data_IF_753513540236
#
_entry.id   IF_753513540236
#
_cell.length_a   1.000
_cell.length_b   1.000
_cell.length_c   1.000
_cell.angle_alpha   90.00
_cell.angle_beta   90.00
_cell.angle_gamma   90.00
#
_symmetry.space_group_name_H-M   'P 1'
#
loop_
_entity.id
_entity.type
_entity.pdbx_description
1 polymer ?
#
# COMPACT_ATOMS: atom_id res chain seq x y z
N UNK A 1 -22.00 -22.67 -27.57
CA UNK A 1 -20.78 -21.69 -27.71
C UNK A 1 -21.13 -20.65 -26.16
N UNK A 2 -22.40 -20.20 -25.81
CA UNK A 2 -22.81 -19.12 -24.60
C UNK A 2 -22.82 -19.89 -23.16
N UNK A 3 -23.61 -21.44 -23.40
CA UNK A 3 -23.62 -22.02 -22.67
C UNK A 3 -22.14 -22.59 -21.95
N UNK A 4 -21.25 -22.82 -22.69
CA UNK A 4 -20.01 -23.26 -22.41
C UNK A 4 -18.73 -21.86 -21.71
N UNK A 5 -19.16 -20.70 -22.71
CA UNK A 5 -18.52 -19.81 -21.53
C UNK A 5 -19.03 -19.40 -20.46
N UNK A 6 -20.21 -19.85 -20.21
CA UNK A 6 -21.41 -19.68 -18.78
C UNK A 6 -20.76 -20.74 -17.75
N UNK A 7 -20.13 -21.66 -18.32
CA UNK A 7 -19.75 -23.11 -17.56
C UNK A 7 -18.28 -22.55 -17.40
N UNK A 8 -17.69 -22.31 -17.84
CA UNK A 8 -16.30 -21.76 -17.88
C UNK A 8 -16.05 -20.93 -16.56
N UNK A 9 -16.85 -19.58 -16.91
CA UNK A 9 -16.34 -18.61 -16.12
C UNK A 9 -17.41 -19.24 -14.64
N UNK A 10 -17.66 -20.11 -14.22
CA UNK A 10 -18.30 -20.64 -13.25
C UNK A 10 -17.17 -21.25 -12.51
N UNK A 11 -16.45 -21.62 -13.24
CA UNK A 11 -14.98 -22.23 -12.43
C UNK A 11 -13.96 -21.33 -12.24
N UNK A 12 -13.81 -20.50 -13.19
CA UNK A 12 -12.34 -19.19 -13.64
C UNK A 12 -13.10 -17.89 -13.80
N UNK A 13 -12.96 -17.03 -12.00
CA UNK A 13 -13.32 -15.85 -12.48
C UNK A 13 -12.71 -14.91 -13.55
N UNK A 14 -12.43 -14.85 -15.09
CA UNK A 14 -12.37 -14.56 -16.03
C UNK A 14 -13.45 -13.57 -17.02
N UNK A 15 -13.00 -12.52 -17.46
CA UNK A 15 -13.71 -11.72 -18.37
C UNK A 15 -14.43 -12.32 -19.32
N UNK A 16 -15.72 -11.65 -20.02
CA UNK A 16 -15.76 -12.61 -21.05
C UNK A 16 -15.27 -12.95 -22.16
N UNK A 17 -14.31 -11.61 -22.32
CA UNK A 17 -13.51 -12.07 -23.68
C UNK A 17 -12.71 -12.79 -23.67
N UNK A 18 -12.13 -13.19 -22.40
CA UNK A 18 -10.69 -13.72 -22.23
C UNK A 18 -11.61 -15.36 -22.70
N UNK A 19 -12.89 -15.52 -21.83
CA UNK A 19 -13.55 -16.55 -21.58
C UNK A 19 -13.81 -17.41 -23.32
N UNK A 20 -14.01 -16.38 -24.08
CA UNK A 20 -14.71 -16.79 -25.32
C UNK A 20 -13.36 -16.62 -26.38
N UNK A 21 -12.31 -16.40 -26.03
CA UNK A 21 -11.18 -16.94 -26.86
C UNK A 21 -10.22 -17.82 -26.28
N UNK A 22 -10.02 -18.32 -25.36
CA UNK A 22 -9.90 -19.64 -24.91
C UNK A 22 -10.71 -20.58 -25.01
N UNK A 23 -11.53 -20.54 -25.26
CA UNK A 23 -13.03 -21.63 -25.68
C UNK A 23 -12.49 -22.24 -27.31
N UNK A 24 -12.34 -20.76 -27.83
CA UNK A 24 -12.07 -20.70 -29.32
C UNK A 24 -11.12 -21.58 -29.57
N UNK A 25 -9.77 -21.26 -29.27
CA UNK A 25 -8.31 -21.95 -29.65
C UNK A 25 -8.36 -23.16 -29.29
N UNK A 26 -9.37 -23.98 -27.85
CA UNK A 26 -9.30 -25.64 -28.00
C UNK A 26 -10.80 -25.82 -27.74
N UNK A 27 -11.53 -25.66 -29.35
CA UNK A 27 -12.53 -26.80 -29.84
C UNK A 27 -13.62 -26.62 -29.31
N UNK A 28 -14.03 -25.86 -28.18
CA UNK A 28 -14.76 -25.44 -27.08
C UNK A 28 -14.80 -26.55 -25.87
N UNK A 29 -13.78 -27.18 -25.65
CA UNK A 29 -13.38 -28.33 -24.30
C UNK A 29 -13.25 -26.79 -22.94
N UNK A 30 -14.23 -27.40 -22.59
CA UNK A 30 -14.14 -26.75 -21.47
C UNK A 30 -12.85 -27.31 -19.87
N UNK A 31 -12.65 -28.66 -19.82
CA UNK A 31 -11.95 -29.24 -18.85
C UNK A 31 -10.92 -28.90 -19.59
N UNK A 32 -10.46 -29.07 -20.86
CA UNK A 32 -9.33 -28.75 -21.33
C UNK A 32 -8.68 -26.95 -20.95
N UNK A 33 -9.81 -26.27 -21.10
CA UNK A 33 -9.40 -24.72 -20.95
C UNK A 33 -9.66 -24.55 -19.60
N UNK A 34 -10.02 -25.03 -18.30
CA UNK A 34 -9.61 -24.88 -17.02
C UNK A 34 -8.28 -25.54 -16.93
N UNK A 35 -8.18 -27.04 -17.62
CA UNK A 35 -6.81 -27.15 -17.21
C UNK A 35 -5.08 -26.48 -17.66
N UNK A 36 -5.19 -25.70 -19.14
CA UNK A 36 -4.59 -25.14 -19.67
C UNK A 36 -4.17 -23.39 -19.28
N UNK A 37 -5.15 -23.20 -18.75
CA UNK A 37 -5.53 -21.58 -17.79
C UNK A 37 -4.94 -21.71 -16.32
N UNK A 38 -5.25 -22.86 -15.56
CA UNK A 38 -4.67 -23.16 -14.68
C UNK A 38 -3.08 -23.17 -14.61
N UNK A 39 -2.52 -24.20 -15.46
CA UNK A 39 -1.54 -24.63 -15.56
C UNK A 39 -0.54 -23.30 -16.17
N UNK A 40 -1.24 -22.13 -16.70
CA UNK A 40 -0.32 -20.76 -17.25
C UNK A 40 -0.43 -20.17 -15.86
N UNK A 41 -1.49 -19.59 -15.33
CA UNK A 41 -1.99 -19.08 -13.81
C UNK A 41 -0.77 -19.47 -12.91
N UNK A 42 -0.37 -20.75 -12.75
CA UNK A 42 -0.03 -21.42 -11.94
C UNK A 42 1.89 -21.23 -12.05
N UNK A 43 2.24 -20.90 -13.35
CA UNK A 43 3.34 -20.54 -14.03
C UNK A 43 4.06 -19.02 -13.68
N UNK A 44 2.69 -18.57 -13.90
CA UNK A 44 2.64 -16.62 -13.78
C UNK A 44 3.55 -16.14 -12.34
N UNK A 45 2.14 -17.54 -11.31
CA UNK A 45 2.31 -17.19 -9.68
C UNK A 45 3.50 -17.27 -9.70
N UNK A 46 3.92 -17.94 -9.45
CA UNK A 46 5.40 -18.32 -9.34
C UNK A 46 6.33 -17.47 -9.82
N UNK A 47 6.62 -17.09 -11.06
CA UNK A 47 7.49 -15.89 -11.58
C UNK A 47 6.85 -14.89 -10.85
N UNK A 48 5.59 -14.45 -10.45
CA UNK A 48 5.77 -13.24 -9.46
C UNK A 48 6.00 -13.24 -8.22
N UNK A 49 6.11 -14.11 -7.67
CA UNK A 49 6.44 -14.77 -6.00
C UNK A 49 7.40 -15.02 -5.25
N UNK A 50 8.17 -15.97 -6.10
CA UNK A 50 8.70 -17.09 -6.58
C UNK A 50 8.58 -18.36 -5.37
N UNK A 51 7.61 -18.34 -5.25
CA UNK A 51 7.51 -20.01 -4.34
C UNK A 51 7.00 -20.88 -5.65
N UNK A 52 7.55 -21.75 -4.69
CA UNK A 52 7.59 -23.23 -5.48
C UNK A 52 5.82 -23.36 -6.07
N UNK A 53 5.32 -25.13 -6.55
CA UNK A 53 4.47 -25.00 -7.56
C UNK A 53 3.33 -25.68 -6.74
N UNK A 54 3.72 -26.47 -5.79
CA UNK A 54 2.57 -27.31 -4.57
C UNK A 54 1.78 -25.63 -3.80
N UNK A 55 3.02 -24.71 -3.06
CA UNK A 55 2.69 -23.46 -3.01
C UNK A 55 1.72 -22.38 -3.70
N UNK A 56 2.01 -22.38 -4.77
CA UNK A 56 0.90 -21.12 -6.19
C UNK A 56 -0.33 -22.35 -6.11
N UNK A 57 -0.20 -23.77 -6.17
CA UNK A 57 -1.38 -24.43 -6.61
C UNK A 57 -2.64 -24.67 -5.34
N UNK A 58 -1.86 -24.59 -4.30
CA UNK A 58 -2.56 -24.83 -2.53
C UNK A 58 -3.05 -22.96 -2.75
N UNK A 59 -2.77 -22.19 -2.92
CA UNK A 59 -3.56 -20.79 -2.67
C UNK A 59 -3.90 -20.45 -3.54
N UNK A 60 -3.80 -20.63 -5.08
CA UNK A 60 -4.68 -20.32 -6.12
C UNK A 60 -6.41 -21.24 -5.88
N UNK A 61 -6.32 -22.70 -5.52
CA UNK A 61 -7.37 -23.45 -5.15
C UNK A 61 -8.66 -22.51 -3.89
N UNK A 62 -7.35 -22.09 -2.79
CA UNK A 62 -8.10 -21.25 -1.85
C UNK A 62 -8.42 -19.65 -2.04
N UNK A 63 -8.16 -19.23 -2.61
CA UNK A 63 -8.64 -18.38 -3.48
C UNK A 63 -9.57 -18.26 -4.66
N UNK A 64 -10.11 -19.62 -4.89
CA UNK A 64 -11.20 -19.86 -6.16
C UNK A 64 -10.23 -19.78 -7.15
N UNK A 65 -9.57 -19.46 -7.72
CA UNK A 65 -8.55 -19.57 -9.07
C UNK A 65 -8.86 -17.69 -9.10
N UNK A 66 -8.90 -17.34 -8.46
CA UNK A 66 -8.66 -15.36 -8.42
C UNK A 66 -6.95 -15.13 -8.25
N UNK A 67 -6.66 -14.46 -9.50
CA UNK A 67 -4.60 -14.50 -9.72
C UNK A 67 -4.66 -13.62 -8.64
N UNK A 68 -5.16 -12.26 -8.79
CA UNK A 68 -4.51 -11.02 -7.59
C UNK A 68 -4.82 -11.11 -6.57
N UNK A 69 -5.75 -11.66 -5.98
CA UNK A 69 -6.22 -12.49 -4.01
C UNK A 69 -4.78 -13.31 -4.04
N UNK A 70 -4.42 -14.56 -5.16
CA UNK A 70 -3.50 -15.50 -4.43
C UNK A 70 -2.40 -15.10 -4.69
N UNK A 71 -1.53 -14.37 -5.81
CA UNK A 71 -0.51 -13.55 -5.54
C UNK A 71 -0.55 -12.77 -4.00
N UNK A 72 -1.21 -11.89 -3.90
CA UNK A 72 -1.19 -10.87 -2.32
C UNK A 72 -1.30 -12.11 -1.45
N UNK A 73 -1.55 -12.95 -1.66
CA UNK A 73 -1.81 -13.90 -0.28
C UNK A 73 -0.54 -14.65 -0.20
N UNK A 74 0.30 -14.91 -1.14
CA UNK A 74 1.35 -15.62 -1.17
C UNK A 74 2.65 -14.80 -0.80
N UNK A 75 2.70 -13.32 -1.34
CA UNK A 75 3.41 -12.42 -0.98
C UNK A 75 3.52 -12.06 0.90
N UNK A 76 1.90 -11.98 0.75
CA UNK A 76 2.08 -11.66 2.56
C UNK A 76 2.29 -12.77 3.86
N UNK A 77 2.50 -14.05 3.26
CA UNK A 77 3.29 -15.38 3.93
C UNK A 77 4.25 -15.34 3.79
N UNK A 78 4.86 -14.85 2.76
CA UNK A 78 6.02 -14.88 2.10
C UNK A 78 6.79 -14.29 3.12
N UNK A 79 6.72 -12.83 2.90
CA UNK A 79 7.00 -12.03 4.14
C UNK A 79 6.63 -12.33 5.11
N UNK A 80 5.97 -12.57 5.98
CA UNK A 80 5.59 -12.95 7.15
C UNK A 80 6.70 -14.09 7.40
N UNK A 81 6.72 -14.90 6.57
CA UNK A 81 7.98 -16.46 6.81
C UNK A 81 9.28 -15.76 6.92
N UNK A 82 9.44 -15.30 6.04
CA UNK A 82 10.93 -14.25 6.09
C UNK A 82 11.08 -13.23 6.26
N UNK A 83 10.23 -12.55 7.58
CA UNK A 83 10.28 -11.46 8.17
C UNK A 83 11.84 -10.96 9.31
N UNK A 84 12.46 -10.23 8.82
CA UNK A 84 13.53 -9.84 9.40
C UNK A 84 13.16 -8.65 10.59
N UNK A 85 13.38 -8.29 11.29
CA UNK A 85 13.19 -7.36 12.57
C UNK A 85 13.95 -6.23 12.44
N UNK A 86 13.79 -4.76 12.25
CA UNK A 86 14.27 -3.78 11.86
C UNK A 86 14.51 -3.25 13.03
N UNK A 87 15.75 -2.89 13.54
CA UNK A 87 16.34 -2.45 14.59
C UNK A 87 15.48 -1.20 15.00
N UNK A 88 14.34 -0.57 15.91
CA UNK A 88 14.14 0.53 15.80
C UNK A 88 12.40 0.42 15.52
N UNK A 89 12.20 -0.22 14.95
CA UNK A 89 10.99 -0.34 14.51
C UNK A 89 9.76 -1.48 15.60
N UNK A 90 8.75 -0.94 16.67
CA UNK A 90 8.13 -1.76 17.54
C UNK A 90 7.24 -1.16 17.60
N UNK A 91 6.25 -1.97 18.25
CA UNK A 91 4.74 -1.80 18.13
C UNK A 91 4.44 -0.53 18.66
N UNK A 92 5.15 0.07 19.71
CA UNK A 92 4.86 1.28 20.49
C UNK A 92 5.47 2.44 18.95
N UNK A 93 6.17 2.41 18.60
CA UNK A 93 6.71 3.43 17.39
C UNK A 93 5.45 3.18 16.16
N UNK A 94 4.68 2.04 15.25
CA UNK A 94 4.11 1.80 14.85
C UNK A 94 2.68 2.55 15.26
N UNK A 95 2.23 2.29 16.30
CA UNK A 95 0.95 2.99 17.21
C UNK A 95 1.47 4.23 17.39
N UNK A 96 2.55 5.34 17.09
CA UNK A 96 2.62 6.48 16.57
C UNK A 96 2.24 7.09 15.79
N UNK A 97 2.91 6.21 14.72
CA UNK A 97 2.37 6.57 12.86
C UNK A 97 0.82 6.81 12.73
N UNK A 98 0.19 5.45 13.27
CA UNK A 98 -1.74 5.40 13.52
C UNK A 98 -1.64 6.60 13.83
N UNK A 99 -1.75 6.88 15.00
CA UNK A 99 -1.99 8.28 15.82
C UNK A 99 -1.88 9.55 15.01
N UNK A 100 -0.46 9.60 14.58
CA UNK A 100 -0.33 10.90 13.36
C UNK A 100 -1.40 10.49 11.91
N UNK A 101 -1.47 9.54 11.53
CA UNK A 101 -1.81 9.07 10.19
C UNK A 101 -3.47 9.68 10.52
N UNK A 102 -4.29 9.25 11.85
CA UNK A 102 -5.54 9.46 12.50
C UNK A 102 -5.24 11.38 12.43
N UNK A 103 -4.47 11.96 12.88
CA UNK A 103 -4.52 13.18 12.55
C UNK A 103 -4.55 14.12 11.59
N UNK A 104 -3.99 13.28 10.34
CA UNK A 104 -4.22 13.82 8.98
C UNK A 104 -5.49 13.67 8.74
N UNK A 105 -6.29 12.14 8.90
CA UNK A 105 -7.65 12.06 8.44
C UNK A 105 -8.43 12.89 9.18
N UNK A 106 -8.82 13.19 10.51
CA UNK A 106 -9.32 14.04 11.38
C UNK A 106 -9.51 15.55 11.36
N UNK A 107 -7.81 15.88 10.44
CA UNK A 107 -7.86 17.35 10.41
C UNK A 107 -7.04 17.85 9.28
N UNK A 108 -5.85 17.97 8.95
CA UNK A 108 -5.25 18.15 7.73
C UNK A 108 -3.81 17.59 7.60
N UNK A 109 -3.15 17.82 7.34
CA UNK A 109 -1.36 17.68 6.84
C UNK A 109 -0.64 18.52 7.66
N UNK A 110 -0.97 20.22 7.38
CA UNK A 110 -0.48 20.67 7.85
C UNK A 110 -0.60 21.23 9.34
N UNK A 111 -1.71 20.87 10.26
CA UNK A 111 -1.24 20.72 11.80
C UNK A 111 -0.97 19.19 12.12
N UNK A 112 -1.21 18.23 10.91
CA UNK A 112 -0.18 17.03 11.53
C UNK A 112 1.00 17.00 11.83
N UNK A 113 1.72 18.31 11.23
CA UNK A 113 3.64 18.48 11.26
C UNK A 113 3.86 19.13 12.65
N UNK A 114 2.51 19.36 13.54
CA UNK A 114 3.28 19.75 15.01
C UNK A 114 2.95 18.72 16.01
N UNK A 115 2.57 17.43 15.46
CA UNK A 115 2.68 16.50 16.13
C UNK A 115 3.76 16.44 16.82
N UNK A 116 3.34 16.16 18.44
CA UNK A 116 4.57 16.05 19.65
C UNK A 116 5.45 14.65 19.25
N UNK A 117 5.46 13.98 18.69
CA UNK A 117 5.75 12.44 18.59
C UNK A 117 6.19 12.21 16.65
N UNK A 118 6.14 13.73 15.98
CA UNK A 118 6.43 13.72 14.51
C UNK A 118 7.97 12.96 14.19
N UNK A 119 8.85 12.98 15.41
CA UNK A 119 10.42 12.84 15.17
C UNK A 119 10.46 11.21 15.29
N UNK A 120 9.71 10.81 16.09
CA UNK A 120 10.19 9.48 16.28
C UNK A 120 8.89 8.60 15.23
N UNK A 121 8.12 9.09 14.89
CA UNK A 121 7.35 8.90 13.33
C UNK A 121 8.18 8.69 11.78
N UNK A 122 9.06 10.01 12.12
CA UNK A 122 9.76 10.16 10.76
C UNK A 122 10.64 9.09 10.92
N UNK A 123 11.69 9.18 11.90
CA UNK A 123 12.54 8.13 11.88
C UNK A 123 12.47 6.39 12.26
N UNK A 124 11.08 6.44 12.17
CA UNK A 124 10.64 4.99 12.55
C UNK A 124 10.20 4.88 11.19
N UNK A 125 9.57 5.38 10.13
CA UNK A 125 9.15 5.51 8.68
C UNK A 125 10.16 5.68 7.89
N UNK A 126 11.56 6.31 7.76
CA UNK A 126 12.36 6.06 7.63
C UNK A 126 13.56 4.91 7.44
N UNK A 127 13.30 3.85 8.56
CA UNK A 127 13.40 2.73 8.54
C UNK A 127 12.59 1.68 7.75
N UNK A 128 11.59 2.09 7.41
CA UNK A 128 10.96 1.10 6.43
C UNK A 128 11.27 1.35 5.17
N UNK A 129 11.80 0.64 4.29
CA UNK A 129 12.30 0.89 3.15
C UNK A 129 11.39 1.09 1.81
N UNK A 130 9.73 0.81 1.81
CA UNK A 130 8.78 1.52 0.91
C UNK A 130 8.23 2.73 1.56
N UNK A 131 8.55 3.14 2.93
CA UNK A 131 8.19 4.21 3.56
C UNK A 131 9.39 5.45 3.04
N UNK A 132 10.27 5.08 2.73
CA UNK A 132 11.84 6.22 2.99
C UNK A 132 11.21 7.37 2.32
N UNK A 133 10.81 7.82 0.87
CA UNK A 133 10.41 8.36 0.20
C UNK A 133 9.55 8.93 0.83
N UNK A 134 8.27 8.74 1.16
CA UNK A 134 7.32 9.15 2.20
C UNK A 134 8.22 10.15 2.84
N UNK A 135 8.81 9.66 3.71
CA UNK A 135 8.98 10.01 5.05
C UNK A 135 10.17 11.37 4.68
N UNK A 136 10.86 11.03 4.19
CA UNK A 136 11.68 12.43 2.99
C UNK A 136 11.18 13.30 2.55
N UNK A 137 10.19 13.11 2.41
CA UNK A 137 9.16 14.30 1.62
C UNK A 137 8.59 15.13 2.93
N UNK A 138 7.98 14.01 4.00
CA UNK A 138 7.36 14.99 5.42
C UNK A 138 8.53 16.08 5.85
N UNK A 139 9.76 15.34 6.22
CA UNK A 139 10.57 16.33 6.78
C UNK A 139 10.78 17.39 6.05
N UNK A 140 11.00 17.37 4.78
CA UNK A 140 11.40 18.14 3.97
C UNK A 140 10.23 19.54 4.20
N UNK A 141 8.70 19.00 4.53
CA UNK A 141 7.92 19.94 4.32
C UNK A 141 7.65 20.32 6.19
N UNK A 142 8.11 19.38 6.79
CA UNK A 142 8.34 20.08 8.44
C UNK A 142 9.14 20.91 8.29
N UNK A 143 10.25 20.76 7.84
CA UNK A 143 11.75 22.08 7.98
C UNK A 143 10.92 23.31 7.43
N UNK A 144 10.22 23.27 5.66
CA UNK A 144 9.81 24.17 5.65
C UNK A 144 8.84 25.09 6.19
N UNK A 145 7.49 24.49 7.33
CA UNK A 145 6.93 24.54 8.13
C UNK A 145 8.08 25.76 9.28
N UNK A 146 8.85 24.98 9.48
CA UNK A 146 9.30 25.46 10.45
C UNK A 146 10.46 26.53 10.39
N UNK A 147 10.90 26.74 8.81
CA UNK A 147 11.41 27.88 8.52
C UNK A 147 10.14 29.23 8.41
N UNK A 148 9.02 28.98 7.61
CA UNK A 148 7.82 29.63 7.56
C UNK A 148 7.09 30.27 8.92
N UNK A 149 7.42 29.48 9.63
CA UNK A 149 6.66 29.73 11.51
C UNK A 149 7.55 30.35 11.97
N UNK A 150 9.03 30.16 11.80
CA UNK A 150 9.96 30.84 12.43
C UNK A 150 9.67 32.62 13.63
N UNK A 151 9.88 32.13 14.57
CA UNK A 151 9.33 33.39 15.43
C UNK A 151 8.12 33.86 15.76
N UNK A 152 7.09 33.17 14.85
CA UNK A 152 5.75 32.72 15.41
C UNK A 152 5.83 32.68 16.94
N UNK A 153 4.66 33.22 17.44
CA UNK A 153 4.06 33.17 18.65
C UNK A 153 1.80 33.11 18.78
N UNK A 154 1.68 32.55 19.19
CA UNK A 154 0.46 32.73 20.09
C UNK A 154 -0.32 33.76 20.23
N UNK A 155 0.26 34.65 20.60
CA UNK A 155 0.27 36.46 20.71
C UNK A 155 -0.11 36.93 19.39
N UNK A 156 0.63 36.23 18.09
CA UNK A 156 0.77 37.05 17.13
C UNK A 156 -0.22 37.02 16.48
N UNK A 157 -0.91 38.21 15.93
CA UNK A 157 -1.91 38.67 15.09
C UNK A 157 -2.56 37.44 14.32
N UNK A 158 -3.90 37.28 14.13
CA UNK A 158 -4.71 36.22 12.95
C UNK A 158 -4.08 36.66 11.81
N UNK A 159 -4.16 37.93 11.59
CA UNK A 159 -3.63 38.34 10.13
C UNK A 159 -2.00 37.57 9.73
N UNK A 160 -1.24 37.40 10.82
CA UNK A 160 -0.29 36.90 10.76
C UNK A 160 0.04 35.50 10.77
N UNK A 161 -1.20 35.46 10.81
CA UNK A 161 -1.19 34.03 11.42
C UNK A 161 -1.75 33.24 9.53
N UNK A 162 -2.81 34.39 9.07
CA UNK A 162 -3.21 33.67 7.74
C UNK A 162 -1.85 33.94 6.69
N UNK A 163 -1.48 34.92 6.88
CA UNK A 163 -0.22 35.21 5.93
C UNK A 163 0.83 33.93 5.91
N UNK A 164 1.23 33.54 7.51
CA UNK A 164 2.09 32.52 7.21
C UNK A 164 1.33 30.91 6.60
N UNK A 165 0.60 30.66 6.89
CA UNK A 165 -0.41 29.70 6.58
C UNK A 165 -0.23 29.92 4.96
N UNK A 166 -0.77 30.92 3.96
CA UNK A 166 -0.64 31.26 2.61
C UNK A 166 0.37 30.58 2.30
N UNK A 167 1.70 30.92 2.61
CA UNK A 167 2.74 30.50 2.45
C UNK A 167 3.29 29.57 2.12
N UNK A 168 2.77 28.75 3.62
CA UNK A 168 2.98 27.15 3.58
C UNK A 168 1.80 26.41 2.68
N UNK A 169 0.99 26.78 2.10
CA UNK A 169 0.32 26.46 0.82
C UNK A 169 0.70 26.49 -0.12
N UNK A 170 1.71 27.64 -0.70
CA UNK A 170 2.07 27.90 -1.83
C UNK A 170 3.66 27.47 -1.60
N UNK A 171 4.22 26.53 -0.23
CA UNK A 171 5.23 26.00 -0.63
C UNK A 171 5.34 24.59 -1.43
N UNK A 172 6.42 24.27 -2.08
CA UNK A 172 6.46 23.35 -3.48
C UNK A 172 6.69 22.09 -2.79
N UNK A 173 7.53 21.98 -1.42
CA UNK A 173 8.26 21.19 -0.68
C UNK A 173 6.68 20.66 0.67
N UNK A 174 5.66 20.87 0.70
CA UNK A 174 4.98 20.86 1.45
C UNK A 174 3.82 20.41 0.52
N UNK A 175 3.37 21.39 -0.65
CA UNK A 175 2.68 20.81 -1.33
C UNK A 175 2.38 19.04 -1.94
N UNK A 176 3.70 19.02 -2.29
CA UNK A 176 4.67 17.69 -2.35
C UNK A 176 4.28 16.51 -1.45
N UNK A 177 4.79 16.51 -0.69
CA UNK A 177 4.63 15.89 0.68
C UNK A 177 3.05 15.78 0.97
N UNK A 178 1.97 16.86 0.92
CA UNK A 178 0.88 16.40 1.11
C UNK A 178 0.31 15.55 -0.04
N UNK A 179 0.25 15.55 -0.95
CA UNK A 179 0.04 15.27 -2.43
C UNK A 179 0.64 13.28 -1.91
N UNK A 180 1.61 13.21 -2.20
CA UNK A 180 2.59 11.74 -1.99
C UNK A 180 1.76 11.40 -0.45
N UNK A 181 1.86 11.84 0.77
CA UNK A 181 1.27 11.00 1.83
C UNK A 181 -0.42 10.87 1.45
N UNK A 182 -1.13 11.25 1.03
CA UNK A 182 -2.73 11.42 0.67
C UNK A 182 -3.19 10.36 -0.14
N UNK A 183 -2.06 10.16 -1.44
CA UNK A 183 -1.93 8.84 -2.10
C UNK A 183 -1.77 7.84 -1.42
N UNK A 184 -0.50 7.83 -0.42
CA UNK A 184 -0.11 6.64 -0.05
C UNK A 184 -0.34 6.17 1.34
N UNK A 185 -1.65 6.69 1.77
CA UNK A 185 -2.12 6.56 3.02
C UNK A 185 -2.47 5.10 2.84
N UNK A 186 -3.01 4.00 2.28
CA UNK A 186 -3.32 2.56 1.93
C UNK A 186 -2.15 1.96 2.05
N UNK A 187 -0.91 2.36 1.39
CA UNK A 187 0.40 1.86 1.55
C UNK A 187 1.10 1.78 2.86
N UNK A 188 0.87 3.12 3.40
CA UNK A 188 1.82 3.34 4.76
C UNK A 188 1.04 2.42 5.57
N UNK A 189 -0.68 2.23 5.36
CA UNK A 189 -1.21 1.40 6.55
C UNK A 189 -0.66 -0.20 6.19
N UNK A 190 -0.82 -0.25 5.24
CA UNK A 190 -0.51 -2.16 4.85
C UNK A 190 0.99 -2.45 5.37
N UNK A 191 2.03 -1.77 4.89
CA UNK A 191 3.04 -1.74 5.77
C UNK A 191 3.56 -2.05 6.97
N UNK A 192 2.83 -0.84 7.49
CA UNK A 192 2.33 -1.11 9.24
C UNK A 192 1.99 -1.64 9.83
N UNK A 193 0.76 -2.23 8.98
CA UNK A 193 0.35 -3.56 9.38
C UNK A 193 1.35 -5.03 9.24
N UNK A 194 2.00 -5.37 8.18
CA UNK A 194 2.77 -5.99 7.75
C UNK A 194 3.91 -6.41 8.90
N UNK A 195 4.78 -5.19 9.43
CA UNK A 195 5.28 -4.91 10.74
C UNK A 195 4.79 -5.44 11.87
N UNK A 196 3.60 -4.84 12.12
CA UNK A 196 3.38 -5.20 13.24
C UNK A 196 2.50 -6.25 13.80
N UNK A 197 2.42 -7.22 12.65
CA UNK A 197 1.93 -8.45 12.99
C UNK A 197 2.77 -9.42 12.85
N UNK A 198 4.12 -9.11 12.82
CA UNK A 198 5.43 -9.89 12.73
C UNK A 198 6.47 -9.89 14.22
N UNK A 199 6.22 -8.36 14.98
CA UNK A 199 6.37 -8.02 16.13
C UNK A 199 6.37 -8.78 17.43
#
# INVERSE_FOLDING_TARGET
MKEKIIELRKILPIPMGEAMQILKENDNDVEKCVHLFKAKSIKEIQSLTGCDEETANKYYEAEKYDFNRTVSAIREDLFDKNYIHIEGVTKENISLIYQWLRLIEDKDFGLSLDFSYLNAVLDTLLLIPPLKETAEAILKAKDAKDIIFEGYSDTDSLDEFVRRYKKLDDNEEFQKADRIVSLKLTIIREELMRHARNL
#
